data_IF_835963873594
#
_entry.id   IF_835963873594
#
_cell.length_a   1.000
_cell.length_b   1.000
_cell.length_c   1.000
_cell.angle_alpha   90.00
_cell.angle_beta   90.00
_cell.angle_gamma   90.00
#
_symmetry.space_group_name_H-M   'P 1'
#
loop_
_entity.id
_entity.type
_entity.pdbx_description
1 polymer ?
#
# COMPACT_ATOMS: atom_id res chain seq x y z
N UNK A 1 -5.85 -22.00 9.09
CA UNK A 1 -5.00 -21.41 10.65
C UNK A 1 -3.78 -19.89 10.20
N UNK A 2 -2.79 -19.74 9.01
CA UNK A 2 -2.30 -18.74 8.57
C UNK A 2 -3.04 -17.38 8.39
N UNK A 3 -3.58 -17.49 8.03
CA UNK A 3 -4.65 -16.68 7.11
C UNK A 3 -5.66 -15.68 8.44
N UNK A 4 -6.36 -16.66 9.49
CA UNK A 4 -6.98 -15.98 10.60
C UNK A 4 -5.83 -15.07 10.81
N UNK A 5 -4.65 -15.21 12.13
CA UNK A 5 -3.62 -14.94 12.37
C UNK A 5 -3.15 -13.53 11.96
N UNK A 6 -3.38 -13.17 10.55
CA UNK A 6 -2.82 -12.52 9.65
C UNK A 6 -3.84 -11.17 9.42
N UNK A 7 -5.50 -11.85 9.55
CA UNK A 7 -6.39 -10.96 9.91
C UNK A 7 -6.14 -10.56 11.22
N UNK A 8 -6.49 -11.55 12.22
CA UNK A 8 -6.57 -10.61 13.99
C UNK A 8 -5.46 -9.73 13.82
N UNK A 9 -4.19 -9.79 13.57
CA UNK A 9 -3.03 -8.93 13.62
C UNK A 9 -3.51 -7.60 12.74
N UNK A 10 -3.96 -8.02 11.12
CA UNK A 10 -4.18 -6.78 10.83
C UNK A 10 -5.21 -5.64 11.82
N UNK A 11 -6.03 -6.40 12.38
CA UNK A 11 -7.87 -5.49 13.28
C UNK A 11 -6.36 -5.50 14.64
N UNK A 12 -6.07 -5.73 15.47
CA UNK A 12 -5.83 -5.64 16.74
C UNK A 12 -4.48 -4.06 16.37
N UNK A 13 -3.44 -4.43 15.09
CA UNK A 13 -2.39 -3.17 14.97
C UNK A 13 -3.09 -2.34 14.13
N UNK A 14 -4.38 -1.91 13.54
CA UNK A 14 -4.93 -0.53 12.88
C UNK A 14 -4.32 0.45 12.84
N UNK A 15 -3.61 1.28 12.17
CA UNK A 15 -3.46 2.25 12.19
C UNK A 15 -2.11 2.79 13.31
N UNK A 16 -1.43 1.23 13.34
CA UNK A 16 0.28 1.40 13.78
C UNK A 16 1.19 1.19 12.64
N UNK A 17 1.04 0.95 11.47
CA UNK A 17 2.14 1.24 10.69
C UNK A 17 2.36 -0.26 10.27
N UNK A 18 1.97 -1.37 11.15
CA UNK A 18 2.38 -2.71 10.62
C UNK A 18 1.86 -3.54 9.31
N UNK A 19 0.70 -2.61 9.17
CA UNK A 19 -0.09 -3.44 7.82
C UNK A 19 1.46 -3.48 6.73
N UNK A 20 1.71 -2.47 6.47
CA UNK A 20 2.99 -2.19 5.52
C UNK A 20 4.05 -2.87 5.43
N UNK A 21 4.64 -3.31 6.92
CA UNK A 21 5.77 -4.10 6.85
C UNK A 21 5.57 -5.93 6.50
N UNK A 22 3.93 -5.93 7.28
CA UNK A 22 3.49 -7.03 7.18
C UNK A 22 3.22 -7.93 6.25
N UNK A 23 2.51 -7.36 4.87
CA UNK A 23 2.40 -7.70 3.96
C UNK A 23 3.86 -8.13 2.89
N UNK A 24 4.35 -7.63 3.00
CA UNK A 24 5.74 -7.03 2.33
C UNK A 24 6.42 -8.75 3.15
N UNK A 25 6.99 -8.63 4.48
CA UNK A 25 7.58 -10.10 4.82
C UNK A 25 6.86 -10.86 4.51
N UNK A 26 5.28 -11.53 4.37
CA UNK A 26 4.33 -12.48 3.86
C UNK A 26 4.45 -12.34 2.27
N UNK A 27 5.06 -11.48 2.17
CA UNK A 27 4.85 -11.41 0.01
C UNK A 27 3.62 -11.54 -0.73
N UNK A 28 2.56 -11.18 0.24
CA UNK A 28 1.22 -10.50 -0.41
C UNK A 28 1.39 -9.28 -0.70
N UNK A 29 2.05 -8.19 -0.83
CA UNK A 29 1.67 -7.17 -1.27
C UNK A 29 1.56 -6.99 -2.47
N UNK A 30 1.94 -7.85 -3.84
CA UNK A 30 1.78 -7.66 -5.13
C UNK A 30 -0.23 -7.83 -5.56
N UNK A 31 -0.98 -8.90 -3.99
CA UNK A 31 -2.44 -8.83 -4.28
C UNK A 31 -2.92 -7.91 -3.42
N UNK A 32 -2.54 -7.39 -2.61
CA UNK A 32 -3.16 -6.76 -1.21
C UNK A 32 -3.07 -5.14 -1.14
N UNK A 33 -1.98 -4.44 -2.31
CA UNK A 33 -1.69 -3.27 -2.35
C UNK A 33 -2.20 -2.80 -4.18
N UNK A 34 -2.68 -4.44 -4.54
CA UNK A 34 -2.97 -3.61 -6.44
C UNK A 34 -4.94 -4.27 -6.07
N UNK A 35 -5.38 -4.32 -5.07
CA UNK A 35 -7.06 -4.46 -4.54
C UNK A 35 -7.53 -3.55 -4.43
N UNK A 36 -8.36 -2.96 -5.22
CA UNK A 36 -9.42 -1.52 -5.55
C UNK A 36 -9.96 -1.58 -3.85
N UNK A 37 -9.53 -0.15 -3.58
CA UNK A 37 -10.62 0.37 -1.98
C UNK A 37 -11.86 0.57 -2.56
N UNK A 38 -12.62 0.01 -1.53
CA UNK A 38 -14.03 0.84 -1.18
C UNK A 38 -14.48 1.43 -0.19
N UNK A 39 -15.23 2.42 -0.87
CA UNK A 39 -15.56 3.57 1.13
C UNK A 39 -16.73 3.12 0.65
N UNK A 40 -18.16 4.36 1.38
CA UNK A 40 -19.22 4.76 1.75
C UNK A 40 -19.41 5.98 0.56
N UNK A 41 -20.80 5.91 -0.55
CA UNK A 41 -20.89 7.13 -1.31
C UNK A 41 -21.06 8.43 -0.58
N UNK A 42 -20.21 8.74 -0.80
CA UNK A 42 -20.02 10.46 0.15
C UNK A 42 -20.48 11.30 -1.03
N UNK A 43 -20.56 10.84 -2.72
CA UNK A 43 -21.05 11.70 -3.24
C UNK A 43 -22.25 12.52 -3.48
N UNK A 44 -23.00 11.99 -2.51
CA UNK A 44 -24.67 11.67 -2.56
C UNK A 44 -25.19 12.77 -1.32
N UNK A 45 -26.34 13.70 -2.45
CA UNK A 45 -26.70 14.68 -1.48
C UNK A 45 -28.02 14.54 -0.38
N UNK A 46 -28.28 15.07 0.18
CA UNK A 46 -29.50 15.13 1.08
C UNK A 46 -30.56 14.11 0.53
N UNK A 47 -30.93 14.64 -0.47
CA UNK A 47 -32.71 14.18 -1.12
C UNK A 47 -31.77 12.53 -1.11
N UNK A 48 -30.60 11.58 -1.59
CA UNK A 48 -30.33 10.09 -1.43
C UNK A 48 -29.82 9.88 -0.36
N UNK A 49 -29.92 10.47 0.91
CA UNK A 49 -28.98 10.24 2.09
C UNK A 49 -29.37 8.20 2.51
N UNK A 50 -30.32 7.85 1.82
CA UNK A 50 -30.07 5.87 2.01
C UNK A 50 -28.66 5.44 0.85
N UNK A 51 -28.64 6.01 -0.01
CA UNK A 51 -27.35 5.70 -0.82
C UNK A 51 -26.43 5.93 -0.57
N UNK A 52 -26.08 6.73 0.73
CA UNK A 52 -24.86 6.90 1.48
C UNK A 52 -23.93 5.39 1.79
N UNK A 53 -24.32 4.74 2.11
CA UNK A 53 -24.25 3.44 2.71
C UNK A 53 -23.87 2.18 1.25
N UNK A 54 -23.94 2.99 0.15
CA UNK A 54 -23.20 1.80 -1.28
C UNK A 54 -22.36 2.04 -1.47
N UNK A 55 -21.36 1.01 -1.35
CA UNK A 55 -19.81 0.53 -1.33
C UNK A 55 -19.74 1.23 -2.87
N UNK A 56 -18.48 2.47 -2.98
CA UNK A 56 -18.40 2.47 -4.39
C UNK A 56 -16.44 2.82 -4.06
N UNK A 57 -15.96 2.78 -5.70
CA UNK A 57 -14.89 2.39 -5.66
C UNK A 57 -14.57 3.89 -5.37
N UNK A 58 -13.26 3.78 -4.30
CA UNK A 58 -12.15 5.38 -4.08
C UNK A 58 -11.24 5.50 -4.82
N UNK A 59 -11.43 6.06 -6.69
CA UNK A 59 -10.30 6.02 -7.06
C UNK A 59 -8.98 6.76 -6.68
N UNK A 60 -9.51 7.75 -5.92
CA UNK A 60 -7.71 8.80 -5.37
C UNK A 60 -7.25 7.83 -4.60
N UNK A 61 -7.30 6.74 -4.42
CA UNK A 61 -6.52 6.00 -4.32
C UNK A 61 -5.86 4.94 -4.78
N UNK A 62 -4.51 5.13 -5.37
CA UNK A 62 -3.77 4.37 -6.60
C UNK A 62 -3.51 3.04 -5.85
N UNK A 63 -4.18 1.88 -6.34
CA UNK A 63 -4.44 0.28 -5.89
C UNK A 63 -3.18 0.03 -7.32
N UNK A 64 -2.02 0.19 -7.13
CA UNK A 64 -1.25 -0.79 -8.25
C UNK A 64 0.03 -0.60 -7.50
N UNK A 65 0.70 -2.28 -7.78
CA UNK A 65 1.29 -2.75 -6.98
C UNK A 65 3.24 -2.51 -8.21
N UNK A 66 4.15 -1.99 -7.88
CA UNK A 66 5.26 -2.56 -9.06
C UNK A 66 6.15 -3.24 -7.95
N UNK A 67 7.22 -4.23 -8.74
CA UNK A 67 8.25 -4.96 -7.90
C UNK A 67 9.03 -4.48 -7.47
N UNK A 68 9.63 -2.97 -7.69
CA UNK A 68 10.47 -2.00 -7.53
C UNK A 68 9.65 -1.51 -5.66
N UNK A 69 8.23 -1.88 -5.33
CA UNK A 69 8.21 -1.41 -3.95
C UNK A 69 8.37 -2.22 -2.99
N UNK A 70 9.33 -3.62 -3.53
CA UNK A 70 9.55 -4.25 -1.94
C UNK A 70 9.95 -3.92 -1.39
N UNK A 71 10.83 -2.53 -2.24
CA UNK A 71 12.27 -1.80 -0.74
C UNK A 71 12.03 -0.43 -1.16
N UNK A 72 12.44 0.22 -0.03
CA UNK A 72 12.20 1.87 -0.46
C UNK A 72 13.64 2.36 -1.46
N UNK A 73 13.67 2.93 -1.85
CA UNK A 73 14.56 3.90 -2.63
C UNK A 73 16.11 4.64 -1.85
N UNK A 74 17.04 4.08 -2.22
CA UNK A 74 18.09 4.98 -1.38
C UNK A 74 18.20 6.08 -1.96
N UNK A 75 18.59 7.14 -1.28
CA UNK A 75 18.60 8.38 -1.86
C UNK A 75 19.80 8.99 -2.68
N UNK A 76 19.25 9.55 -4.12
CA UNK A 76 20.46 9.92 -4.95
C UNK A 76 21.54 10.29 -4.46
N UNK A 77 21.68 11.30 -3.81
CA UNK A 77 22.73 12.20 -2.84
C UNK A 77 23.74 10.95 -1.91
N UNK A 78 23.42 10.02 -1.55
CA UNK A 78 23.88 8.75 -0.71
C UNK A 78 24.70 7.86 -1.67
N UNK A 79 23.01 7.35 -2.80
CA UNK A 79 24.75 6.96 -3.63
C UNK A 79 25.83 7.89 -4.36
N UNK A 80 25.43 8.87 -4.47
CA UNK A 80 26.53 9.43 -5.19
C UNK A 80 27.76 9.94 -4.43
N UNK A 81 27.52 9.78 -2.66
CA UNK A 81 28.66 9.85 -2.08
C UNK A 81 29.38 8.83 -1.81
N UNK A 82 28.61 7.57 -1.81
CA UNK A 82 29.67 6.13 -1.60
C UNK A 82 29.24 5.83 -3.42
N UNK A 83 30.50 5.27 -3.59
CA UNK A 83 30.96 4.72 -5.04
C UNK A 83 30.63 3.48 -4.96
N UNK A 84 30.60 2.79 -3.65
CA UNK A 84 30.10 1.13 -3.54
C UNK A 84 28.86 1.10 -3.13
N UNK A 85 28.06 1.84 -2.92
CA UNK A 85 26.68 1.26 -2.78
C UNK A 85 25.79 1.15 -4.28
N UNK A 86 25.19 0.43 -3.83
CA UNK A 86 24.42 0.24 -4.91
C UNK A 86 22.81 0.61 -4.93
N UNK A 87 21.94 0.89 -5.48
CA UNK A 87 20.35 0.63 -5.52
C UNK A 87 19.26 -0.47 -5.12
N UNK A 88 18.48 -0.44 -5.10
CA UNK A 88 17.66 -1.27 -4.57
C UNK A 88 16.98 -1.44 -6.33
N UNK A 89 16.75 -2.73 -6.56
CA UNK A 89 15.75 -3.58 -7.76
C UNK A 89 15.06 -2.24 -8.31
N UNK A 90 14.98 -2.01 -9.53
CA UNK A 90 13.89 -0.96 -10.49
C UNK A 90 13.78 0.23 -9.49
N UNK A 91 14.40 0.40 -9.36
CA UNK A 91 14.90 2.54 -8.65
C UNK A 91 15.82 2.94 -9.68
N UNK A 92 15.92 3.59 -10.00
CA UNK A 92 16.62 4.61 -11.15
C UNK A 92 17.96 4.95 -10.18
N UNK A 93 19.41 4.89 -10.43
CA UNK A 93 20.61 5.56 -10.21
C UNK A 93 20.76 6.87 -10.03
N UNK A 94 21.96 7.09 -10.02
CA UNK A 94 22.52 8.97 -10.05
C UNK A 94 22.94 9.29 -10.80
N UNK A 95 22.81 8.59 -12.52
CA UNK A 95 23.47 8.65 -13.29
C UNK A 95 23.13 10.20 -14.30
#
# INVERSE_FOLDING_TARGET
>A
MRKALKRERMIEFMGEGKRYFDIRRWKDAPVEESLQIYGCNVFVGEAKRDEFHSAIPVYNLPSTFSEKLWLWPIKHSELKRNSRLTQNPGWTMYD
#
